data_IF_486252855865
#
_entry.id   IF_486252855865
#
_cell.length_a   1.000
_cell.length_b   1.000
_cell.length_c   1.000
_cell.angle_alpha   90.00
_cell.angle_beta   90.00
_cell.angle_gamma   90.00
#
_symmetry.space_group_name_H-M   'P 1'
#
loop_
_entity.id
_entity.type
_entity.pdbx_description
1 polymer ?
#
# COMPACT_ATOMS: atom_id res chain seq x y z
N UNK A 1 27.24 5.94 22.63
CA UNK A 1 25.39 5.98 22.25
C UNK A 1 26.30 6.00 20.29
N UNK A 2 25.69 5.12 19.44
CA UNK A 2 26.07 5.02 18.10
C UNK A 2 25.89 6.05 17.86
N UNK A 3 26.43 7.36 17.30
CA UNK A 3 25.76 8.57 16.78
C UNK A 3 25.21 8.23 15.31
N UNK A 4 23.72 8.57 15.37
CA UNK A 4 23.16 8.54 14.40
C UNK A 4 23.64 9.21 13.03
N UNK A 5 24.41 7.96 11.98
CA UNK A 5 25.21 8.62 10.53
C UNK A 5 24.09 8.95 9.77
N UNK A 6 23.44 10.44 9.36
CA UNK A 6 23.20 10.80 8.19
C UNK A 6 24.12 11.08 7.11
N UNK A 7 23.34 10.50 5.86
CA UNK A 7 24.48 10.69 4.55
C UNK A 7 23.02 11.57 4.02
N UNK A 8 23.19 13.05 3.44
CA UNK A 8 22.25 13.77 2.59
C UNK A 8 23.17 13.95 1.04
N UNK A 9 22.22 13.64 0.06
CA UNK A 9 23.06 13.80 -1.00
C UNK A 9 21.70 14.75 -2.50
N UNK A 10 21.84 15.06 -3.02
CA UNK A 10 21.43 16.12 -4.15
C UNK A 10 22.06 16.15 -5.43
N UNK A 11 20.98 17.20 -6.46
CA UNK A 11 21.69 17.66 -7.71
C UNK A 11 22.04 19.16 -7.20
N UNK A 12 23.20 20.06 -8.08
CA UNK A 12 23.72 20.66 -8.34
C UNK A 12 22.44 22.06 -8.49
N UNK A 13 21.60 21.81 -8.59
CA UNK A 13 20.16 22.72 -8.84
C UNK A 13 19.47 23.10 -7.16
N UNK A 14 19.93 22.17 -5.98
CA UNK A 14 19.18 22.23 -4.98
C UNK A 14 20.28 22.35 -3.79
N UNK A 15 21.38 22.95 -4.01
CA UNK A 15 22.38 23.11 -3.24
C UNK A 15 22.00 24.12 -2.20
N UNK A 16 21.14 25.03 -2.37
CA UNK A 16 21.56 25.83 -0.96
C UNK A 16 20.19 25.52 -0.55
N UNK A 17 19.01 24.90 -0.60
CA UNK A 17 18.03 23.96 0.03
C UNK A 17 18.75 22.66 0.69
N UNK A 18 19.35 21.88 0.47
CA UNK A 18 20.15 20.94 0.82
C UNK A 18 21.30 20.94 1.98
N UNK A 19 22.17 22.44 1.48
CA UNK A 19 22.92 23.23 2.96
C UNK A 19 22.07 23.70 3.67
N UNK A 20 20.51 23.94 3.99
CA UNK A 20 19.65 24.56 4.83
C UNK A 20 19.26 23.32 5.81
N UNK A 21 19.03 22.40 5.03
CA UNK A 21 18.73 20.81 5.80
C UNK A 21 20.17 20.42 6.64
N UNK A 22 21.26 19.95 5.78
CA UNK A 22 22.72 20.14 6.82
C UNK A 22 22.96 20.79 7.90
N UNK A 23 22.41 22.11 7.39
CA UNK A 23 22.44 22.88 8.78
C UNK A 23 21.52 22.77 10.20
N UNK A 24 20.80 22.22 9.46
CA UNK A 24 18.99 22.09 10.49
C UNK A 24 20.00 20.77 11.38
N UNK A 25 20.45 19.68 10.61
CA UNK A 25 20.31 18.30 11.20
C UNK A 25 21.85 18.43 11.76
N UNK A 26 22.78 19.29 11.27
CA UNK A 26 24.35 19.61 12.22
C UNK A 26 23.56 20.50 13.89
N UNK A 27 22.75 21.16 13.18
CA UNK A 27 22.90 21.91 14.81
C UNK A 27 21.47 21.09 16.01
N UNK A 28 21.56 20.23 15.76
CA UNK A 28 20.81 19.17 16.48
C UNK A 28 21.62 18.00 17.03
N UNK A 29 23.23 18.35 16.77
CA UNK A 29 23.95 16.87 16.84
C UNK A 29 23.70 15.84 16.05
N UNK A 30 23.41 16.09 15.23
CA UNK A 30 23.40 14.30 14.10
C UNK A 30 25.25 14.24 13.65
N UNK A 31 25.48 13.34 12.90
CA UNK A 31 26.94 13.11 12.34
C UNK A 31 26.43 13.16 10.97
N UNK A 32 26.39 14.65 9.79
CA UNK A 32 25.68 14.39 8.79
C UNK A 32 27.18 14.57 7.77
N UNK A 33 27.17 13.56 7.10
CA UNK A 33 27.35 13.57 5.89
C UNK A 33 27.32 14.12 4.54
N UNK A 34 27.94 14.95 3.82
CA UNK A 34 27.18 15.45 2.94
C UNK A 34 28.14 15.24 1.16
N UNK A 35 27.41 15.11 0.75
CA UNK A 35 28.56 14.76 -0.47
C UNK A 35 28.48 16.24 -1.43
N UNK A 36 29.55 16.99 -1.03
CA UNK A 36 30.02 18.49 -1.62
C UNK A 36 30.54 18.07 -2.94
N UNK A 37 30.93 16.92 -3.67
CA UNK A 37 31.74 16.92 -4.75
C UNK A 37 31.12 16.14 -5.97
N UNK A 38 29.83 15.99 -5.55
CA UNK A 38 29.00 15.08 -6.66
C UNK A 38 29.85 13.64 -7.07
N UNK A 39 30.14 12.73 -6.09
CA UNK A 39 30.89 11.43 -6.78
C UNK A 39 29.55 10.58 -7.38
N UNK A 40 30.68 10.59 -8.67
CA UNK A 40 29.61 9.48 -9.55
C UNK A 40 28.98 7.89 -9.15
N UNK A 41 27.89 7.32 -9.97
CA UNK A 41 27.46 6.06 -9.42
C UNK A 41 28.53 4.99 -9.24
N UNK A 42 29.10 4.50 -8.40
CA UNK A 42 29.91 3.47 -8.33
C UNK A 42 31.29 3.90 -6.84
N UNK A 43 31.83 5.54 -6.62
CA UNK A 43 32.58 5.80 -5.98
C UNK A 43 31.86 5.94 -4.78
N UNK A 44 30.34 6.62 -4.40
CA UNK A 44 30.17 6.61 -3.33
C UNK A 44 29.52 5.48 -2.84
N UNK A 45 28.88 4.24 -3.04
CA UNK A 45 29.17 3.05 -2.03
C UNK A 45 29.96 2.70 -1.44
N UNK A 46 31.64 2.88 -2.21
CA UNK A 46 32.62 2.50 -1.43
C UNK A 46 33.36 3.63 -0.64
N UNK A 47 33.18 4.81 -0.86
CA UNK A 47 32.78 5.63 0.35
C UNK A 47 31.64 5.21 1.88
N UNK A 48 30.71 4.90 1.18
CA UNK A 48 30.21 4.69 2.24
C UNK A 48 30.14 3.42 3.23
N UNK A 49 30.78 2.35 2.38
CA UNK A 49 31.37 1.42 3.05
C UNK A 49 32.26 1.36 3.46
N UNK A 50 33.90 2.64 3.01
CA UNK A 50 34.90 3.06 3.81
C UNK A 50 35.22 3.55 5.19
N UNK A 51 33.94 4.75 5.00
CA UNK A 51 33.58 5.93 5.82
C UNK A 51 32.62 5.61 6.89
N UNK A 52 31.72 5.15 6.65
CA UNK A 52 30.66 4.71 7.76
C UNK A 52 30.20 3.36 8.32
N UNK A 53 30.75 3.08 9.69
CA UNK A 53 31.45 2.27 10.33
C UNK A 53 29.98 1.56 11.20
N UNK A 54 29.07 2.47 11.11
CA UNK A 54 27.22 1.98 11.37
C UNK A 54 26.03 2.15 10.43
N UNK A 55 25.08 1.33 10.60
CA UNK A 55 23.78 1.63 9.57
C UNK A 55 23.37 3.15 9.22
N UNK A 56 23.66 3.91 8.47
CA UNK A 56 23.42 5.31 7.93
C UNK A 56 21.99 5.15 7.32
N UNK A 57 21.42 6.65 7.85
CA UNK A 57 20.41 7.55 7.42
C UNK A 57 20.33 8.03 6.00
N UNK A 58 19.64 7.76 4.87
CA UNK A 58 20.10 8.07 3.54
C UNK A 58 18.98 9.40 3.52
N UNK A 59 19.09 10.49 3.27
CA UNK A 59 18.36 11.69 2.94
C UNK A 59 18.98 11.65 1.33
N UNK A 60 17.25 11.81 0.79
CA UNK A 60 17.68 12.12 -1.03
C UNK A 60 16.80 13.13 -1.30
N UNK A 61 17.33 14.91 -1.93
CA UNK A 61 16.32 15.47 -1.70
C UNK A 61 15.91 15.45 -3.69
N UNK A 62 15.03 15.99 -3.68
CA UNK A 62 14.72 15.21 -5.28
C UNK A 62 13.62 16.26 -5.50
N UNK A 63 14.62 17.68 -6.45
CA UNK A 63 13.48 18.28 -7.18
C UNK A 63 12.73 18.30 -8.73
N UNK A 64 11.73 18.21 -9.08
CA UNK A 64 11.38 17.94 -10.80
C UNK A 64 12.79 18.34 -11.43
N UNK A 65 13.39 19.75 -10.64
CA UNK A 65 14.66 20.07 -12.22
C UNK A 65 15.96 19.32 -11.74
N UNK A 66 16.25 18.36 -10.73
CA UNK A 66 17.58 17.19 -10.32
C UNK A 66 16.40 16.09 -11.03
N UNK A 67 15.55 15.89 -11.04
CA UNK A 67 15.05 14.45 -11.74
C UNK A 67 15.01 14.53 -13.25
N UNK A 68 15.67 15.69 -13.97
CA UNK A 68 15.87 15.20 -15.30
C UNK A 68 17.22 15.21 -15.47
N UNK A 69 17.95 15.03 -14.49
CA UNK A 69 19.61 14.86 -14.16
C UNK A 69 19.25 12.95 -14.27
N UNK A 70 20.38 11.81 -15.55
CA UNK A 70 20.04 10.92 -15.53
C UNK A 70 21.13 10.17 -14.01
N UNK A 71 22.03 11.24 -13.66
CA UNK A 71 22.95 10.76 -12.32
C UNK A 71 22.07 10.84 -10.91
N UNK A 72 21.31 11.76 -10.89
CA UNK A 72 20.12 11.79 -9.68
C UNK A 72 18.94 10.84 -9.56
N UNK A 73 18.90 10.44 -10.80
CA UNK A 73 17.95 9.03 -11.21
C UNK A 73 18.93 7.94 -10.47
N UNK A 74 20.27 7.91 -11.23
CA UNK A 74 21.16 6.57 -11.07
C UNK A 74 21.24 6.28 -9.33
N UNK A 75 21.48 7.76 -8.84
CA UNK A 75 21.40 7.28 -7.30
C UNK A 75 19.84 6.64 -6.56
N UNK A 76 19.09 7.62 -6.97
CA UNK A 76 17.69 7.39 -6.20
C UNK A 76 17.33 5.73 -6.56
N UNK A 77 17.99 5.22 -7.53
CA UNK A 77 18.00 3.75 -8.08
C UNK A 77 18.71 3.04 -7.06
N UNK A 78 20.16 3.28 -6.30
CA UNK A 78 21.06 2.51 -5.93
C UNK A 78 20.50 2.38 -4.83
N UNK A 79 19.94 3.47 -3.68
CA UNK A 79 19.57 3.89 -2.31
C UNK A 79 18.49 2.74 -2.53
N UNK A 80 17.59 2.64 -3.66
CA UNK A 80 16.28 1.99 -3.81
C UNK A 80 16.90 0.58 -3.65
N UNK A 81 17.70 0.28 -4.61
CA UNK A 81 18.15 -1.50 -4.44
C UNK A 81 18.98 -1.55 -3.18
N UNK A 82 19.94 -0.53 -2.16
CA UNK A 82 20.31 -1.31 -1.25
C UNK A 82 18.74 -0.95 -0.07
N UNK A 83 17.63 -0.18 0.14
CA UNK A 83 16.56 -0.63 1.06
C UNK A 83 16.32 -2.54 0.80
N UNK A 84 16.14 -2.34 -0.61
CA UNK A 84 15.76 -3.91 -0.96
C UNK A 84 16.50 -5.22 -0.40
N UNK A 85 17.58 -5.02 -0.48
CA UNK A 85 18.83 -5.29 0.37
C UNK A 85 18.75 -5.80 1.60
N UNK A 86 18.58 -4.37 2.40
CA UNK A 86 18.54 -4.17 3.77
C UNK A 86 17.71 -3.24 4.48
N UNK A 87 16.52 -4.43 4.91
CA UNK A 87 14.85 -3.59 5.47
C UNK A 87 15.73 -2.68 6.42
N UNK A 88 16.64 -3.02 7.50
CA UNK A 88 17.05 -2.14 8.68
C UNK A 88 17.38 -0.69 8.14
N UNK A 89 18.27 -0.10 6.58
CA UNK A 89 17.98 1.12 6.38
C UNK A 89 17.30 1.81 5.93
N UNK A 90 16.95 2.94 6.69
CA UNK A 90 15.72 3.63 6.06
C UNK A 90 16.46 4.71 5.23
N UNK A 91 15.93 5.36 4.34
CA UNK A 91 15.63 6.13 3.20
C UNK A 91 14.37 7.02 3.89
N UNK A 92 15.02 8.35 3.14
CA UNK A 92 13.53 9.70 3.57
C UNK A 92 14.13 10.42 2.22
N UNK A 93 13.31 10.39 1.35
CA UNK A 93 12.84 11.25 0.59
C UNK A 93 12.77 13.01 0.77
N UNK A 94 12.91 14.02 0.24
CA UNK A 94 12.33 15.11 0.54
C UNK A 94 12.49 16.11 -0.45
N UNK A 95 11.51 16.64 -0.84
CA UNK A 95 11.21 17.11 -2.14
C UNK A 95 11.36 18.43 -1.64
N UNK A 96 12.01 19.43 -2.99
CA UNK A 96 11.86 20.61 -2.93
C UNK A 96 10.69 21.26 -4.09
N UNK A 97 9.95 20.33 -5.24
CA UNK A 97 8.50 20.88 -5.24
C UNK A 97 8.01 19.63 -5.41
N UNK A 98 6.89 19.66 -6.35
CA UNK A 98 5.60 19.01 -6.67
C UNK A 98 6.14 18.02 -7.95
N UNK A 99 6.18 16.84 -7.69
CA UNK A 99 6.67 15.76 -8.56
C UNK A 99 5.76 14.67 -8.78
N UNK A 100 5.02 14.68 -10.30
CA UNK A 100 4.38 13.55 -10.98
C UNK A 100 4.90 11.95 -10.82
N UNK A 101 3.57 11.13 -10.65
CA UNK A 101 3.71 10.14 -10.94
C UNK A 101 4.57 9.92 -12.47
N UNK A 102 4.12 10.64 -13.69
CA UNK A 102 4.59 10.56 -14.93
C UNK A 102 6.31 10.84 -15.20
N UNK A 103 6.47 11.38 -14.40
CA UNK A 103 8.06 12.15 -14.20
C UNK A 103 8.92 10.79 -14.12
N UNK A 104 8.55 9.67 -13.43
CA UNK A 104 9.15 8.82 -13.22
C UNK A 104 8.50 7.36 -14.10
N UNK A 105 8.38 7.49 -15.05
CA UNK A 105 7.22 6.72 -16.55
C UNK A 105 8.68 6.00 -16.37
N UNK A 106 9.70 5.30 -16.53
CA UNK A 106 10.61 4.21 -16.68
C UNK A 106 10.84 3.60 -15.26
N UNK A 107 10.35 3.98 -14.22
CA UNK A 107 11.25 4.01 -12.70
C UNK A 107 10.64 2.74 -12.24
N UNK A 108 10.51 1.50 -11.95
CA UNK A 108 10.03 1.06 -10.94
C UNK A 108 9.79 1.61 -9.72
N UNK A 109 8.36 1.62 -9.45
CA UNK A 109 7.19 2.23 -8.20
C UNK A 109 8.44 1.57 -7.06
N UNK A 110 8.57 2.47 -6.50
CA UNK A 110 9.23 2.19 -4.53
C UNK A 110 8.07 1.91 -3.98
N UNK A 111 7.65 0.71 -4.04
CA UNK A 111 6.71 0.35 -2.82
C UNK A 111 7.34 0.41 -1.05
N UNK A 112 7.01 1.48 -0.74
CA UNK A 112 6.90 2.22 0.26
C UNK A 112 6.97 3.76 0.88
N UNK A 113 6.42 4.56 0.36
CA UNK A 113 6.27 5.58 1.19
C UNK A 113 4.96 5.87 1.12
N UNK A 114 5.17 5.71 2.87
CA UNK A 114 3.69 5.99 3.60
C UNK A 114 3.82 7.84 4.04
N UNK A 115 3.88 8.65 2.64
CA UNK A 115 3.28 10.02 2.74
C UNK A 115 3.83 10.66 1.78
N UNK A 116 4.13 10.93 1.04
CA UNK A 116 3.66 12.20 -0.36
C UNK A 116 3.59 11.54 -1.57
N UNK A 117 1.66 11.32 -1.65
CA UNK A 117 1.49 11.69 -2.83
C UNK A 117 0.19 12.41 -2.30
N UNK A 118 -0.26 13.61 -2.65
CA UNK A 118 -1.44 14.33 -3.34
C UNK A 118 -1.25 15.25 -4.18
N UNK A 119 -1.80 15.10 -4.91
CA UNK A 119 -2.06 16.42 -5.95
C UNK A 119 -2.44 17.73 -5.47
N UNK A 120 -1.82 18.52 -5.61
CA UNK A 120 -1.71 19.90 -5.02
C UNK A 120 -1.22 20.53 -3.49
N UNK A 121 0.08 19.71 -2.85
CA UNK A 121 0.80 20.18 -1.68
C UNK A 121 1.81 21.26 -2.58
N UNK A 122 1.34 22.20 -1.96
CA UNK A 122 2.46 23.42 -2.28
C UNK A 122 3.67 22.71 -1.55
N UNK A 123 5.40 23.11 -2.21
CA UNK A 123 6.82 23.14 -1.73
C UNK A 123 6.90 23.45 -0.27
N UNK A 124 7.17 23.11 0.26
CA UNK A 124 7.79 23.30 1.73
C UNK A 124 8.83 24.21 1.70
N UNK A 125 8.91 25.50 2.37
CA UNK A 125 9.89 25.75 2.67
C UNK A 125 11.00 25.35 3.43
N UNK A 126 12.55 25.25 2.45
CA UNK A 126 13.71 24.64 3.26
C UNK A 126 13.65 24.60 4.91
N UNK A 127 13.18 25.90 5.40
CA UNK A 127 13.19 25.81 7.04
C UNK A 127 11.85 24.66 7.21
N UNK A 128 10.83 24.61 6.52
CA UNK A 128 9.63 23.68 7.22
C UNK A 128 9.67 22.00 6.94
N UNK A 129 10.80 21.89 5.90
CA UNK A 129 11.23 20.58 5.49
C UNK A 129 12.00 19.99 6.56
N UNK A 130 13.04 21.06 6.84
CA UNK A 130 14.12 20.68 8.06
C UNK A 130 13.22 20.97 9.09
N UNK A 131 12.40 21.36 9.67
CA UNK A 131 11.59 21.33 11.02
C UNK A 131 10.93 20.55 10.83
N UNK A 132 10.36 19.48 10.06
CA UNK A 132 9.45 18.07 9.43
C UNK A 132 10.64 17.08 9.61
N UNK A 133 11.67 16.90 9.24
CA UNK A 133 13.05 16.42 9.46
C UNK A 133 13.48 16.08 10.18
N UNK A 134 13.65 16.74 11.07
CA UNK A 134 14.12 16.76 12.87
C UNK A 134 12.93 15.58 13.17
N UNK A 135 11.15 16.32 13.29
CA UNK A 135 10.47 16.01 14.17
C UNK A 135 10.72 14.22 13.72
N UNK A 136 10.86 13.88 12.47
CA UNK A 136 10.60 12.22 11.60
C UNK A 136 11.73 11.97 12.86
N UNK A 137 12.79 12.33 12.53
CA UNK A 137 14.17 11.56 13.40
C UNK A 137 14.14 12.00 14.76
N UNK A 138 12.89 12.57 15.49
CA UNK A 138 13.31 13.04 17.31
C UNK A 138 14.05 13.64 17.50
N UNK A 139 15.09 14.77 16.44
CA UNK A 139 15.83 15.54 16.52
C UNK A 139 15.72 17.34 16.98
N UNK A 140 16.10 17.34 18.28
CA UNK A 140 15.58 18.65 18.59
C UNK A 140 17.35 19.78 18.20
N UNK A 141 16.70 20.93 17.53
CA UNK A 141 18.05 21.75 17.98
C UNK A 141 18.80 22.47 19.25
N UNK A 142 19.64 22.46 19.31
CA UNK A 142 20.80 23.46 20.36
C UNK A 142 19.84 24.74 20.89
N UNK A 143 19.00 24.98 21.84
CA UNK A 143 18.51 26.13 22.35
C UNK A 143 17.24 26.65 22.13
N UNK A 144 16.51 25.89 21.63
CA UNK A 144 15.23 25.72 21.24
C UNK A 144 14.25 24.64 22.27
N UNK A 145 13.62 25.15 23.33
CA UNK A 145 11.97 24.27 24.22
C UNK A 145 11.54 23.81 23.27
N UNK A 146 11.22 22.31 23.31
CA UNK A 146 10.50 22.14 22.70
C UNK A 146 9.13 22.72 22.47
N UNK A 147 8.96 23.09 21.41
CA UNK A 147 7.51 23.66 21.17
C UNK A 147 6.07 22.75 22.04
N UNK A 148 5.22 23.86 23.07
CA UNK A 148 4.57 23.10 23.75
C UNK A 148 3.77 21.96 22.42
N UNK A 149 3.72 20.65 22.71
CA UNK A 149 3.35 19.94 21.78
C UNK A 149 1.26 20.27 22.18
N UNK A 150 1.10 20.73 20.89
CA UNK A 150 -0.49 21.34 20.57
C UNK A 150 -0.69 19.75 21.38
N UNK A 151 -2.13 20.05 21.94
CA UNK A 151 -2.75 19.06 22.52
C UNK A 151 -2.64 17.97 21.31
N UNK A 152 -2.11 16.72 21.38
CA UNK A 152 -2.33 15.35 20.85
C UNK A 152 -3.59 15.05 21.03
N UNK A 153 -4.71 15.18 20.25
CA UNK A 153 -6.08 14.80 20.29
C UNK A 153 -5.20 13.37 20.25
N UNK A 154 -5.72 12.25 21.17
CA UNK A 154 -4.88 11.03 21.37
C UNK A 154 -5.66 10.35 20.37
N UNK A 155 -5.15 10.11 19.22
CA UNK A 155 -5.64 9.43 18.24
C UNK A 155 -5.76 7.66 18.77
N UNK A 156 -6.67 7.22 18.84
CA UNK A 156 -7.02 5.79 19.70
C UNK A 156 -7.61 5.46 18.43
N UNK A 157 -7.15 3.93 18.37
CA UNK A 157 -7.49 2.78 17.27
C UNK A 157 -8.88 3.03 17.04
N UNK A 158 -9.47 2.84 17.78
CA UNK A 158 -10.98 3.23 17.40
C UNK A 158 -11.94 4.30 16.25
N UNK A 159 -11.03 5.86 17.00
CA UNK A 159 -11.30 6.64 16.39
C UNK A 159 -10.87 6.71 14.85
N UNK A 160 -9.92 6.28 14.82
CA UNK A 160 -9.14 6.03 13.05
C UNK A 160 -10.08 4.77 12.58
N UNK A 161 -10.27 3.45 12.92
CA UNK A 161 -11.07 2.93 12.94
C UNK A 161 -12.69 3.47 12.28
N UNK A 162 -12.94 3.45 13.48
CA UNK A 162 -14.61 4.83 12.53
C UNK A 162 -14.29 5.64 11.48
N UNK A 163 -13.69 6.71 11.53
CA UNK A 163 -13.06 7.55 10.60
C UNK A 163 -12.81 6.75 9.15
N UNK A 164 -12.41 5.60 9.28
CA UNK A 164 -11.45 4.19 7.94
C UNK A 164 -12.45 3.85 7.96
N UNK A 165 -13.75 3.43 8.32
CA UNK A 165 -14.71 2.62 7.87
C UNK A 165 -15.96 3.46 6.96
N UNK A 166 -16.15 5.19 8.07
CA UNK A 166 -16.99 5.77 6.98
C UNK A 166 -16.34 6.19 5.96
N UNK A 167 -14.91 6.51 5.41
CA UNK A 167 -14.27 6.92 4.35
C UNK A 167 -14.41 5.70 3.60
N UNK A 168 -14.23 4.43 4.05
CA UNK A 168 -14.30 3.18 3.19
C UNK A 168 -16.03 3.03 2.66
N UNK A 169 -16.98 3.41 3.25
CA UNK A 169 -18.34 3.17 3.09
C UNK A 169 -18.45 4.06 2.25
N UNK A 170 -18.16 5.12 1.73
CA UNK A 170 -17.99 6.27 0.76
C UNK A 170 -17.25 5.73 -0.32
N UNK A 171 -16.36 4.35 -0.18
CA UNK A 171 -15.85 4.26 -1.48
C UNK A 171 -14.30 5.23 -1.78
N UNK A 172 -13.93 6.02 -0.45
CA UNK A 172 -12.59 6.49 -0.60
C UNK A 172 -11.48 5.47 0.14
N UNK A 173 -11.55 4.63 -0.58
CA UNK A 173 -9.86 3.76 0.01
C UNK A 173 -9.20 4.42 0.18
N UNK A 174 -8.59 4.92 -0.80
CA UNK A 174 -7.35 5.78 -0.73
C UNK A 174 -7.09 6.87 0.63
N UNK A 175 -8.06 7.65 1.00
CA UNK A 175 -8.42 8.11 2.25
C UNK A 175 -8.56 7.50 3.77
N UNK A 176 -9.30 6.18 3.56
CA UNK A 176 -9.01 5.34 4.73
C UNK A 176 -7.96 4.40 4.77
N UNK A 177 -7.23 3.90 3.60
CA UNK A 177 -5.92 3.02 3.74
C UNK A 177 -5.00 3.53 5.11
N UNK A 178 -4.62 5.18 4.85
CA UNK A 178 -3.65 5.26 6.17
C UNK A 178 -4.45 5.48 7.88
N UNK A 179 -5.74 5.70 7.83
CA UNK A 179 -6.10 5.26 8.98
C UNK A 179 -5.98 3.81 9.58
N UNK A 180 -6.72 2.80 8.33
CA UNK A 180 -6.47 1.95 9.11
C UNK A 180 -4.93 1.02 9.44
N UNK A 181 -4.11 1.77 8.61
CA UNK A 181 -2.55 1.12 8.55
C UNK A 181 -2.14 1.84 9.93
N UNK A 182 -2.62 2.92 10.29
CA UNK A 182 -1.99 3.56 11.70
C UNK A 182 -2.97 2.70 12.40
N UNK A 183 -4.43 2.47 12.69
CA UNK A 183 -4.91 1.83 14.00
C UNK A 183 -4.20 0.27 13.84
N UNK A 184 -3.90 -0.46 12.94
CA UNK A 184 -2.87 -1.67 13.03
C UNK A 184 -1.74 -1.39 13.83
N UNK A 185 -0.81 -0.11 13.75
CA UNK A 185 0.20 0.04 14.41
C UNK A 185 -0.12 0.22 15.85
N UNK A 186 -1.38 0.83 16.34
CA UNK A 186 -1.59 1.15 17.52
C UNK A 186 -2.62 -0.27 18.21
N UNK A 187 -2.84 -0.36 17.65
CA UNK A 187 -3.67 -1.40 18.33
C UNK A 187 -3.31 -3.19 17.36
N UNK A 188 -2.37 -3.71 17.41
CA UNK A 188 -1.55 -4.86 16.86
C UNK A 188 -2.52 -6.20 16.96
N UNK A 189 -3.10 -6.18 18.07
CA UNK A 189 -3.94 -7.73 18.32
C UNK A 189 -5.95 -7.14 17.71
N UNK A 190 -6.54 -6.15 17.22
CA UNK A 190 -7.62 -5.61 16.50
C UNK A 190 -7.59 -6.19 15.46
N UNK A 191 -8.54 -7.59 15.13
CA UNK A 191 -8.98 -8.21 14.37
C UNK A 191 -10.02 -7.15 13.33
N UNK A 192 -10.19 -6.41 13.72
CA UNK A 192 -11.29 -5.08 13.19
C UNK A 192 -10.47 -4.25 12.16
N UNK A 193 -9.06 -3.59 12.74
CA UNK A 193 -8.34 -3.09 11.81
C UNK A 193 -7.62 -3.56 10.89
N UNK A 194 -7.21 -5.40 11.10
CA UNK A 194 -6.56 -5.81 10.24
C UNK A 194 -7.55 -6.50 8.74
N UNK A 195 -8.65 -6.47 9.65
CA UNK A 195 -9.81 -6.77 8.17
C UNK A 195 -9.99 -5.57 7.30
N UNK A 196 -10.34 -5.04 7.94
CA UNK A 196 -10.30 -3.15 7.01
C UNK A 196 -9.47 -2.90 6.50
N UNK A 197 -8.64 -3.29 6.46
CA UNK A 197 -7.35 -2.94 6.19
C UNK A 197 -6.76 -3.98 5.07
N UNK A 198 -6.79 -5.14 5.30
CA UNK A 198 -7.07 -5.89 4.07
C UNK A 198 -8.43 -5.93 3.13
N UNK A 199 -9.38 -5.00 3.08
CA UNK A 199 -10.55 -4.74 2.86
C UNK A 199 -10.35 -4.11 1.47
N UNK A 200 -9.68 -2.96 2.05
CA UNK A 200 -9.29 -1.50 1.34
C UNK A 200 -8.12 -1.56 0.71
N UNK A 201 -7.31 -2.82 1.21
CA UNK A 201 -6.08 -2.85 -0.16
C UNK A 201 -6.30 -3.91 -1.23
N UNK A 202 -7.85 -4.52 -1.03
CA UNK A 202 -8.37 -5.30 -1.88
C UNK A 202 -8.71 -4.34 -3.36
N UNK A 203 -9.41 -3.74 -2.67
CA UNK A 203 -10.38 -2.47 -3.28
C UNK A 203 -9.33 -1.44 -4.44
N UNK A 204 -8.29 -1.37 -3.88
CA UNK A 204 -7.04 -0.51 -4.24
C UNK A 204 -6.38 -1.31 -5.03
N UNK A 205 -6.66 -2.69 -5.46
CA UNK A 205 -5.62 -3.90 -6.27
C UNK A 205 -4.05 -3.89 -5.62
N UNK A 206 -4.07 -3.99 -4.29
CA UNK A 206 -2.51 -4.19 -3.82
C UNK A 206 -2.80 -5.20 -3.20
N UNK A 207 -2.75 -6.54 -4.45
CA UNK A 207 -2.93 -7.91 -3.73
C UNK A 207 -2.22 -8.40 -2.83
N UNK A 208 -1.17 -8.17 -2.56
CA UNK A 208 0.07 -8.88 -1.78
C UNK A 208 0.12 -8.23 -0.54
N UNK A 209 -0.33 -7.22 -0.18
CA UNK A 209 -0.08 -6.16 1.19
C UNK A 209 -2.14 -7.03 1.55
N UNK A 210 -2.73 -6.78 0.77
CA UNK A 210 -3.94 -7.11 1.23
C UNK A 210 -4.52 -8.97 1.74
N UNK A 211 -3.71 -9.94 1.06
CA UNK A 211 -3.18 -10.94 1.46
C UNK A 211 -2.42 -11.32 3.15
N UNK A 212 -1.48 -10.22 3.01
CA UNK A 212 -0.61 -10.07 4.05
C UNK A 212 -1.67 -9.67 5.36
N UNK A 213 -2.43 -8.76 5.46
CA UNK A 213 -3.83 -7.97 6.26
C UNK A 213 -4.38 -9.15 6.31
N UNK A 214 -5.06 -9.40 4.97
CA UNK A 214 -6.18 -11.03 5.43
C UNK A 214 -5.64 -11.99 6.52
N UNK A 215 -4.60 -12.25 6.15
CA UNK A 215 -3.41 -13.27 7.35
C UNK A 215 -3.88 -12.90 8.25
N UNK A 216 -3.41 -11.63 9.01
CA UNK A 216 -3.24 -11.14 10.38
C UNK A 216 -5.15 -11.26 10.91
N UNK A 217 -5.72 -10.94 9.98
CA UNK A 217 -7.46 -10.89 10.46
C UNK A 217 -7.57 -11.90 10.83
N UNK A 218 -7.74 -13.31 9.95
CA UNK A 218 -7.45 -14.74 10.10
C UNK A 218 -7.15 -15.18 11.17
N UNK A 219 -5.33 -14.82 11.29
CA UNK A 219 -4.90 -15.04 12.88
C UNK A 219 -5.57 -14.67 14.02
N UNK A 220 -5.70 -13.71 14.29
CA UNK A 220 -6.57 -12.98 14.99
C UNK A 220 -7.98 -14.09 15.48
N UNK A 221 -9.22 -13.80 14.45
CA UNK A 221 -9.98 -14.37 14.34
C UNK A 221 -10.37 -15.46 12.95
N UNK A 222 -10.22 -16.68 13.51
CA UNK A 222 -10.11 -17.50 12.36
C UNK A 222 -11.29 -18.35 12.06
N UNK A 223 -12.47 -18.09 12.75
CA UNK A 223 -13.80 -18.19 12.58
C UNK A 223 -14.54 -17.04 11.49
N UNK A 224 -13.92 -15.90 11.49
CA UNK A 224 -14.46 -14.78 10.57
C UNK A 224 -14.39 -15.31 8.66
N UNK A 225 -15.35 -16.12 8.42
CA UNK A 225 -15.81 -16.36 6.85
C UNK A 225 -15.35 -15.33 6.21
N UNK A 226 -16.24 -13.83 6.12
CA UNK A 226 -15.54 -13.19 5.40
C UNK A 226 -14.02 -12.70 4.90
N UNK A 227 -13.33 -12.91 5.92
CA UNK A 227 -11.84 -12.53 6.27
C UNK A 227 -11.35 -13.82 5.75
N UNK A 228 -11.80 -15.09 5.22
CA UNK A 228 -11.56 -16.05 4.56
C UNK A 228 -11.81 -15.32 3.01
N UNK A 229 -12.96 -15.50 2.44
CA UNK A 229 -13.30 -14.76 1.35
C UNK A 229 -12.60 -13.44 0.75
N UNK A 230 -11.96 -12.86 1.84
CA UNK A 230 -10.86 -12.11 1.12
C UNK A 230 -9.79 -12.24 1.06
N UNK A 231 -9.53 -13.22 1.74
CA UNK A 231 -8.15 -14.33 1.35
C UNK A 231 -7.98 -14.40 0.25
N UNK A 232 -9.19 -15.85 -0.64
CA UNK A 232 -9.21 -16.08 -1.63
C UNK A 232 -9.42 -15.24 -2.72
N UNK A 233 -9.97 -14.04 -2.64
CA UNK A 233 -9.97 -12.89 -3.69
C UNK A 233 -8.67 -12.23 -4.03
N UNK A 234 -7.73 -12.08 -2.72
CA UNK A 234 -6.38 -11.59 -3.05
C UNK A 234 -5.55 -12.59 -3.68
N UNK A 235 -5.95 -14.12 -3.42
CA UNK A 235 -5.52 -14.95 -3.72
C UNK A 235 -5.52 -15.17 -5.70
N UNK A 236 -7.01 -15.54 -5.95
CA UNK A 236 -7.46 -15.18 -7.25
C UNK A 236 -6.57 -13.80 -8.16
N UNK A 237 -6.92 -12.80 -7.60
CA UNK A 237 -6.20 -11.56 -8.33
C UNK A 237 -4.62 -12.17 -8.79
N UNK A 238 -4.12 -12.44 -7.66
CA UNK A 238 -2.69 -12.67 -7.54
C UNK A 238 -2.07 -14.28 -8.46
N UNK A 239 -3.39 -14.89 -9.08
CA UNK A 239 -3.47 -15.94 -9.83
C UNK A 239 -2.90 -17.42 -9.26
N UNK A 240 -3.14 -17.06 -7.68
CA UNK A 240 -2.59 -18.28 -6.79
C UNK A 240 -3.77 -19.28 -6.46
N UNK A 241 -4.30 -19.77 -7.65
CA UNK A 241 -5.99 -19.95 -7.95
C UNK A 241 -6.44 -21.64 -7.09
N UNK A 242 -5.20 -22.57 -6.76
CA UNK A 242 -5.62 -23.39 -6.15
C UNK A 242 -5.59 -23.18 -4.86
N UNK A 243 -4.82 -22.29 -3.95
CA UNK A 243 -4.80 -21.91 -2.38
C UNK A 243 -6.08 -20.54 -2.53
N UNK A 244 -6.84 -19.93 -3.59
CA UNK A 244 -7.74 -19.23 -3.26
C UNK A 244 -8.83 -19.90 -3.49
N UNK A 245 -9.31 -21.12 -3.75
CA UNK A 245 -10.16 -22.40 -3.78
C UNK A 245 -10.49 -22.42 -2.07
N UNK A 246 -9.16 -23.50 -1.61
CA UNK A 246 -8.75 -23.67 -0.40
C UNK A 246 -9.38 -22.59 1.26
N UNK A 247 -9.41 -21.06 0.38
CA UNK A 247 -9.76 -20.24 1.06
C UNK A 247 -11.02 -19.84 0.97
N UNK A 248 -11.98 -19.94 -0.15
CA UNK A 248 -13.46 -20.35 -0.13
C UNK A 248 -13.97 -21.36 0.26
N UNK A 249 -13.31 -22.20 -0.04
CA UNK A 249 -13.98 -23.74 0.86
C UNK A 249 -13.99 -23.46 2.67
N UNK A 250 -13.04 -22.52 2.86
CA UNK A 250 -13.13 -22.68 4.33
C UNK A 250 -13.93 -21.27 4.62
N UNK A 251 -13.67 -20.46 3.77
CA UNK A 251 -15.09 -18.99 4.15
C UNK A 251 -16.66 -20.07 4.18
N UNK A 252 -16.75 -20.59 2.86
CA UNK A 252 -18.04 -21.34 2.72
C UNK A 252 -18.52 -22.41 3.90
N UNK A 253 -17.54 -23.00 4.58
CA UNK A 253 -17.38 -24.19 5.60
C UNK A 253 -17.59 -23.19 7.09
N UNK A 254 -17.50 -21.73 7.03
CA UNK A 254 -17.64 -21.16 8.17
C UNK A 254 -19.53 -20.66 7.61
N UNK A 255 -19.44 -19.94 7.17
CA UNK A 255 -20.86 -19.50 6.40
C UNK A 255 -21.57 -20.13 5.10
N UNK A 256 -22.36 -20.97 4.81
CA UNK A 256 -22.54 -21.71 3.85
C UNK A 256 -23.96 -20.86 3.23
N UNK A 257 -24.15 -19.66 3.35
CA UNK A 257 -25.34 -18.77 3.12
C UNK A 257 -24.95 -17.69 2.49
N UNK A 258 -23.39 -17.15 2.79
CA UNK A 258 -22.84 -15.87 1.56
C UNK A 258 -22.29 -16.68 0.72
N UNK A 259 -23.61 -15.97 -0.69
CA UNK A 259 -23.82 -15.71 -1.20
C UNK A 259 -22.28 -15.65 -2.34
N UNK A 260 -21.44 -14.60 -1.90
CA UNK A 260 -20.55 -14.33 -2.72
C UNK A 260 -19.01 -14.87 -2.87
N UNK A 261 -19.28 -15.77 -1.33
CA UNK A 261 -17.67 -16.52 -1.06
C UNK A 261 -18.06 -17.98 -2.25
N UNK A 262 -19.62 -18.13 -2.66
CA UNK A 262 -19.67 -19.56 -3.69
C UNK A 262 -19.53 -18.54 -5.26
N UNK A 263 -20.19 -17.49 -5.39
CA UNK A 263 -20.16 -16.58 -6.76
C UNK A 263 -18.40 -16.53 -7.04
N UNK A 264 -17.66 -15.94 -5.63
CA UNK A 264 -16.00 -16.01 -6.06
C UNK A 264 -15.65 -17.18 -5.93
N UNK A 265 -15.45 -18.10 -5.44
CA UNK A 265 -15.49 -19.76 -5.59
C UNK A 265 -15.78 -20.11 -7.16
N UNK A 266 -16.60 -19.81 -8.04
CA UNK A 266 -17.23 -19.84 -9.16
C UNK A 266 -16.77 -19.22 -10.67
N UNK A 267 -15.97 -17.93 -10.03
CA UNK A 267 -15.07 -17.64 -10.99
C UNK A 267 -13.85 -18.23 -10.95
N UNK A 268 -12.97 -18.49 -9.62
CA UNK A 268 -11.98 -18.87 -9.43
C UNK A 268 -11.88 -20.66 -10.06
N UNK A 269 -13.15 -21.38 -10.38
CA UNK A 269 -13.49 -22.47 -10.79
C UNK A 269 -13.14 -22.21 -12.51
N UNK A 270 -13.92 -21.38 -13.01
CA UNK A 270 -13.49 -21.31 -14.37
C UNK A 270 -12.76 -20.63 -14.79
N UNK A 271 -11.78 -19.69 -14.10
CA UNK A 271 -10.47 -19.72 -14.62
C UNK A 271 -10.00 -20.79 -15.01
N UNK A 272 -10.15 -21.78 -13.64
CA UNK A 272 -9.17 -23.25 -14.10
C UNK A 272 -9.89 -24.32 -14.92
N UNK A 273 -10.61 -23.59 -15.95
CA UNK A 273 -11.48 -24.21 -16.92
C UNK A 273 -12.33 -25.31 -15.73
N UNK A 274 -12.71 -25.79 -15.15
CA UNK A 274 -13.71 -26.41 -14.23
C UNK A 274 -15.07 -25.83 -14.23
N UNK A 275 -15.36 -25.81 -15.21
CA UNK A 275 -16.91 -25.33 -15.68
C UNK A 275 -18.32 -26.02 -15.26
N UNK A 276 -17.92 -27.68 -14.93
CA UNK A 276 -19.33 -27.82 -14.26
C UNK A 276 -19.46 -27.37 -13.03
N UNK A 277 -18.47 -27.71 -12.23
CA UNK A 277 -18.17 -27.41 -11.04
C UNK A 277 -17.96 -25.32 -10.47
N UNK A 278 -17.46 -24.65 -11.78
CA UNK A 278 -18.18 -23.28 -11.67
C UNK A 278 -19.44 -22.87 -11.90
N UNK A 279 -20.13 -24.04 -12.53
CA UNK A 279 -21.52 -23.76 -12.52
C UNK A 279 -22.66 -23.73 -11.75
N UNK A 280 -21.98 -25.12 -11.21
CA UNK A 280 -22.99 -25.22 -9.25
C UNK A 280 -22.17 -24.83 -8.59
N UNK A 281 -21.46 -24.12 -8.84
CA UNK A 281 -21.04 -22.65 -7.68
C UNK A 281 -21.91 -21.27 -7.78
N UNK A 282 -22.12 -20.81 -9.10
CA UNK A 282 -22.87 -19.99 -9.56
C UNK A 282 -24.44 -20.62 -9.25
N UNK A 283 -25.18 -21.63 -9.52
CA UNK A 283 -26.15 -21.85 -9.07
C UNK A 283 -26.62 -21.91 -7.68
N UNK A 284 -24.94 -22.19 -6.60
CA UNK A 284 -25.13 -21.86 -5.28
C UNK A 284 -25.39 -20.30 -4.57
N UNK A 285 -24.38 -19.69 -4.78
CA UNK A 285 -24.70 -18.59 -4.85
C UNK A 285 -26.03 -17.82 -5.65
N UNK A 286 -26.71 -17.77 -6.84
CA UNK A 286 -28.16 -17.63 -7.17
C UNK A 286 -29.09 -17.99 -6.39
N UNK A 287 -28.99 -19.46 -5.72
CA UNK A 287 -30.16 -20.03 -4.76
C UNK A 287 -30.16 -19.03 -3.68
N UNK A 288 -28.91 -18.40 -3.26
CA UNK A 288 -28.87 -17.59 -1.99
C UNK A 288 -29.00 -16.09 -2.24
N UNK A 289 -28.64 -15.71 -3.50
CA UNK A 289 -29.00 -14.33 -4.17
C UNK A 289 -29.26 -14.00 -5.54
N UNK A 290 -30.87 -14.27 -5.44
CA UNK A 290 -31.22 -14.49 -7.31
C UNK A 290 -30.94 -13.44 -7.89
N UNK A 291 -30.76 -12.20 -7.13
CA UNK A 291 -30.50 -10.70 -8.21
C UNK A 291 -28.84 -10.59 -8.09
N UNK A 292 -28.26 -11.46 -7.48
CA UNK A 292 -26.86 -11.20 -8.11
C UNK A 292 -26.71 -11.75 -9.70
N UNK A 293 -26.80 -10.42 -10.71
CA UNK A 293 -26.69 -9.79 -12.09
C UNK A 293 -25.33 -11.26 -12.51
N UNK A 294 -24.04 -10.69 -11.79
CA UNK A 294 -22.94 -10.87 -12.40
C UNK A 294 -22.93 -12.45 -12.07
N UNK A 295 -23.65 -13.80 -11.14
CA UNK A 295 -23.57 -14.74 -11.13
C UNK A 295 -24.16 -15.22 -12.57
N UNK A 296 -25.71 -14.44 -12.59
CA UNK A 296 -26.49 -14.69 -13.73
C UNK A 296 -25.11 -14.61 -14.78
N UNK A 297 -24.70 -13.54 -15.46
CA UNK A 297 -23.47 -13.61 -16.37
C UNK A 297 -22.87 -14.56 -16.80
N UNK A 298 -22.30 -14.56 -15.15
CA UNK A 298 -21.21 -15.81 -15.45
C UNK A 298 -21.64 -17.40 -15.72
N UNK A 299 -23.19 -18.03 -15.58
CA UNK A 299 -24.12 -18.64 -15.55
C UNK A 299 -24.35 -19.31 -17.01
N UNK A 300 -24.53 -18.01 -17.46
CA UNK A 300 -24.73 -17.47 -19.25
C UNK A 300 -23.81 -17.97 -19.99
N UNK A 301 -22.47 -17.26 -19.42
CA UNK A 301 -21.32 -17.56 -20.28
C UNK A 301 -20.40 -19.07 -19.91
N UNK A 302 -20.93 -19.85 -19.01
CA UNK A 302 -20.26 -21.47 -19.20
C UNK A 302 -21.44 -22.18 -19.88
N UNK A 303 -22.96 -22.08 -19.62
CA UNK A 303 -23.95 -22.61 -20.73
C UNK A 303 -23.53 -22.49 -22.15
N UNK A 304 -23.19 -21.61 -22.13
CA UNK A 304 -22.72 -20.98 -23.51
C UNK A 304 -20.95 -22.00 -24.40
N UNK A 305 -20.59 -21.85 -23.59
CA UNK A 305 -19.39 -22.43 -23.47
C UNK A 305 -19.24 -24.30 -23.65
N UNK A 306 -20.84 -24.78 -22.70
CA UNK A 306 -20.81 -26.00 -22.69
C UNK A 306 -22.10 -26.45 -23.82
N UNK A 307 -22.21 -25.20 -25.08
CA UNK A 307 -23.34 -25.65 -26.17
C UNK A 307 -24.20 -25.70 -25.18
N UNK A 308 -25.17 -25.13 -24.41
CA UNK A 308 -26.18 -25.42 -23.72
C UNK A 308 -27.23 -23.56 -24.48
N UNK A 309 -27.46 -23.54 -25.59
CA UNK A 309 -27.70 -22.13 -25.93
C UNK A 309 -29.04 -21.38 -25.33
N UNK A 310 -29.99 -22.61 -25.20
CA UNK A 310 -31.22 -21.84 -24.36
C UNK A 310 -30.95 -21.65 -23.32
N UNK A 311 -30.52 -22.51 -22.13
CA UNK A 311 -30.20 -21.95 -20.77
C UNK A 311 -29.32 -20.74 -20.86
N UNK A 312 -28.22 -20.70 -21.60
CA UNK A 312 -27.73 -19.48 -21.50
C UNK A 312 -28.51 -17.88 -21.61
N UNK A 313 -29.69 -17.91 -22.55
CA UNK A 313 -30.23 -17.15 -23.04
C UNK A 313 -31.00 -17.07 -22.33
N UNK A 314 -31.70 -18.03 -21.60
CA UNK A 314 -32.45 -17.76 -19.69
C UNK A 314 -32.13 -17.45 -18.95
N UNK A 315 -30.56 -17.49 -19.10
CA UNK A 315 -29.98 -16.92 -17.89
C UNK A 315 -29.29 -15.74 -18.30
N UNK A 316 -29.06 -15.07 -19.40
CA UNK A 316 -28.93 -14.04 -19.89
C UNK A 316 -30.18 -12.88 -19.49
N UNK A 317 -31.40 -13.72 -19.62
CA UNK A 317 -32.85 -12.65 -19.47
C UNK A 317 -32.85 -12.29 -17.95
N UNK A 318 -32.54 -13.58 -17.34
CA UNK A 318 -32.77 -13.14 -15.89
C UNK A 318 -31.29 -11.85 -15.50
N UNK A 319 -30.52 -12.04 -15.96
CA UNK A 319 -29.38 -10.61 -15.50
C UNK A 319 -29.77 -9.63 -16.10
N UNK A 320 -30.55 -9.39 -16.84
CA UNK A 320 -31.26 -8.56 -17.76
C UNK A 320 -32.25 -7.77 -16.64
N UNK A 321 -33.12 -8.72 -16.47
CA UNK A 321 -34.16 -8.44 -15.54
C UNK A 321 -33.83 -7.63 -13.79
N UNK A 322 -32.65 -8.17 -13.63
CA UNK A 322 -32.07 -7.96 -11.72
C UNK A 322 -31.08 -6.50 -12.38
N UNK A 323 -30.72 -5.84 -13.50
CA UNK A 323 -29.94 -5.18 -13.69
C UNK A 323 -31.45 -3.60 -13.62
N UNK A 324 -32.05 -3.64 -14.24
CA UNK A 324 -32.99 -2.60 -13.98
C UNK A 324 -33.70 -1.97 -12.48
N UNK A 325 -33.67 -2.87 -11.73
CA UNK A 325 -34.10 -2.70 -10.22
C UNK A 325 -32.60 -1.92 -9.43
N UNK A 326 -31.72 -0.83 -9.58
CA UNK A 326 -30.65 -0.31 -9.23
C UNK A 326 -30.62 1.21 -9.26
#
# INVERSE_FOLDING_TARGET
>A
MATMQIFVSHSHADNAFCQAIVAALRSADADVWYDEHNLGSGQMLDVIQRELKSRPIFILVLSPAAMQSAWVKDEARWAYNLYKRDVTRTILPVTAGTIQPSDFDEWLFIEDYKRIEAPGLQPFSATEAARRLLRTLALTPRGEVPAPTAPQVQESADDLLARGKALAGQQHYNAALPLFERATQLAAHSFEAWYNLGYTLSELHRWSAALAANEQAIALNPRHSAAWNNKGFSLSFAKRYQEALGAYETAISLDADDATSWYNMGFVLYELRRYPEALAAFEHALARNPEMTAAWLSKATILRMLGRADEAQQAQTRANASGDQA
#
